data_IF_777733136440
#
_entry.id   IF_777733136440
#
_cell.length_a   1.000
_cell.length_b   1.000
_cell.length_c   1.000
_cell.angle_alpha   90.00
_cell.angle_beta   90.00
_cell.angle_gamma   90.00
#
_symmetry.space_group_name_H-M   'P 1'
#
loop_
_entity.id
_entity.type
_entity.pdbx_description
1 polymer ?
#
# COMPACT_ATOMS: atom_id res chain seq x y z
N UNK A 1 3.64 -21.44 17.92
CA UNK A 1 4.59 -19.94 17.60
C UNK A 1 3.35 -19.61 17.05
N UNK A 2 3.06 -17.95 17.63
CA UNK A 2 2.02 -17.03 16.82
C UNK A 2 2.86 -16.81 15.63
N UNK A 3 1.92 -16.45 14.11
CA UNK A 3 2.67 -16.17 12.85
C UNK A 3 2.29 -14.65 13.12
N UNK A 4 2.59 -13.65 12.45
CA UNK A 4 2.35 -12.52 12.47
C UNK A 4 0.91 -12.78 11.40
N UNK A 5 0.95 -12.73 10.84
CA UNK A 5 -0.83 -12.82 9.81
C UNK A 5 -1.53 -13.63 10.95
N UNK A 6 -1.38 -14.35 11.74
CA UNK A 6 -2.80 -15.03 12.44
C UNK A 6 -3.07 -13.05 13.35
N UNK A 7 -2.26 -12.58 14.04
CA UNK A 7 -1.87 -10.98 14.86
C UNK A 7 -2.55 -10.09 13.77
N UNK A 8 -2.40 -9.95 12.32
CA UNK A 8 -2.78 -9.36 11.64
C UNK A 8 -4.31 -8.99 11.93
N UNK A 9 -5.47 -9.83 12.14
CA UNK A 9 -6.55 -9.28 12.45
C UNK A 9 -6.78 -8.07 13.82
N UNK A 10 -5.67 -8.49 14.88
CA UNK A 10 -5.56 -7.48 15.99
C UNK A 10 -4.82 -6.14 16.04
N UNK A 11 -3.81 -6.37 15.41
CA UNK A 11 -3.19 -5.48 14.08
C UNK A 11 -3.88 -4.41 13.88
N UNK A 12 -5.05 -4.72 12.83
CA UNK A 12 -5.63 -4.31 12.38
C UNK A 12 -6.99 -3.64 12.99
N UNK A 13 -7.80 -4.32 13.86
CA UNK A 13 -8.49 -3.75 15.00
C UNK A 13 -7.84 -2.13 16.14
N UNK A 14 -6.43 -2.29 16.13
CA UNK A 14 -5.71 -1.22 17.15
C UNK A 14 -5.50 -0.14 15.87
N UNK A 15 -5.90 -0.33 15.03
CA UNK A 15 -5.63 1.19 14.32
C UNK A 15 -6.72 1.93 14.64
N UNK A 16 -6.65 3.43 15.34
CA UNK A 16 -7.20 3.78 15.98
C UNK A 16 -7.06 5.08 14.79
N UNK A 17 -5.86 5.78 14.39
CA UNK A 17 -5.59 7.34 13.55
C UNK A 17 -5.36 6.29 12.04
N UNK A 18 -6.75 7.08 11.45
CA UNK A 18 -6.52 7.01 9.61
C UNK A 18 -5.23 7.51 8.79
N UNK A 19 -4.36 6.89 7.94
CA UNK A 19 -3.55 7.66 7.73
C UNK A 19 -4.47 8.18 5.94
N UNK A 20 -4.26 8.96 5.85
CA UNK A 20 -5.32 9.69 4.46
C UNK A 20 -4.29 9.51 3.53
N UNK A 21 -4.66 9.01 2.35
CA UNK A 21 -3.63 9.08 0.81
C UNK A 21 -3.60 10.39 0.60
N UNK A 22 -2.53 11.06 0.01
CA UNK A 22 -2.43 12.90 0.09
C UNK A 22 -2.05 12.98 -1.45
N UNK A 23 -1.94 12.05 -1.99
CA UNK A 23 -2.17 11.95 -3.66
C UNK A 23 -3.63 12.77 -4.49
N UNK A 24 -2.98 13.87 -5.32
CA UNK A 24 -4.27 14.84 -5.73
C UNK A 24 -4.83 13.77 -6.85
N UNK A 25 -6.30 14.18 -7.44
CA UNK A 25 -6.41 13.86 -9.07
C UNK A 25 -5.78 14.77 -10.01
N UNK A 26 -5.19 14.04 -10.90
CA UNK A 26 -4.77 14.82 -12.22
C UNK A 26 -6.49 15.19 -13.19
N UNK A 27 -6.00 16.03 -14.23
CA UNK A 27 -7.34 16.34 -14.92
C UNK A 27 -7.71 15.39 -15.79
N UNK A 28 -7.16 14.60 -16.43
CA UNK A 28 -7.08 13.12 -17.02
C UNK A 28 -7.34 12.12 -16.57
N UNK A 29 -7.39 11.84 -14.85
CA UNK A 29 -7.67 10.64 -14.48
C UNK A 29 -9.40 10.53 -14.24
N UNK A 30 -9.43 9.07 -14.23
CA UNK A 30 -10.83 8.64 -14.22
C UNK A 30 -11.12 8.13 -13.14
N UNK A 31 -12.28 8.61 -12.28
CA UNK A 31 -12.31 8.05 -11.03
C UNK A 31 -13.19 6.75 -10.81
N UNK A 32 -12.84 5.90 -9.96
CA UNK A 32 -13.13 4.76 -10.24
C UNK A 32 -14.53 4.80 -9.03
N UNK A 33 -14.12 5.32 -7.80
CA UNK A 33 -15.00 4.62 -6.41
C UNK A 33 -14.64 5.55 -5.52
N UNK A 34 -15.24 5.37 -4.29
CA UNK A 34 -14.86 5.54 -2.80
C UNK A 34 -14.45 4.25 -2.24
N UNK A 35 -13.30 4.17 -1.27
CA UNK A 35 -13.26 3.03 -0.60
C UNK A 35 -14.34 3.46 0.57
N UNK A 36 -15.59 2.44 0.79
CA UNK A 36 -16.13 2.69 2.14
C UNK A 36 -15.59 2.23 3.39
N UNK A 37 -15.29 0.75 2.97
CA UNK A 37 -14.86 0.03 3.99
C UNK A 37 -13.79 0.50 5.11
N UNK A 38 -13.77 0.73 6.24
CA UNK A 38 -13.34 1.09 7.48
C UNK A 38 -12.13 0.21 7.28
N UNK A 39 -12.03 -1.29 7.11
CA UNK A 39 -11.15 -2.19 7.20
C UNK A 39 -9.87 -1.72 6.47
N UNK A 40 -9.98 -1.80 5.18
CA UNK A 40 -9.12 -1.47 3.87
C UNK A 40 -8.84 0.01 4.51
N UNK A 41 -9.23 0.85 5.00
CA UNK A 41 -8.78 2.18 5.20
C UNK A 41 -7.86 1.97 6.87
N UNK A 42 -8.08 0.95 7.29
CA UNK A 42 -6.82 0.60 8.93
C UNK A 42 -5.63 -0.03 7.97
N UNK A 43 -6.47 -1.31 7.09
CA UNK A 43 -5.35 -1.96 6.31
C UNK A 43 -3.93 -1.34 5.66
N UNK A 44 -4.80 0.17 4.98
CA UNK A 44 -3.70 1.12 4.13
C UNK A 44 -3.06 2.29 5.32
N UNK A 45 -3.53 2.28 6.22
CA UNK A 45 -3.20 2.84 7.16
C UNK A 45 -2.04 2.51 7.66
N UNK A 46 -2.34 0.68 8.07
CA UNK A 46 -1.06 0.23 8.96
C UNK A 46 0.13 -0.32 7.78
N UNK A 47 -0.28 -0.50 6.41
CA UNK A 47 0.59 -0.21 5.64
C UNK A 47 1.50 1.21 5.53
N UNK A 48 0.81 2.05 5.65
CA UNK A 48 1.66 3.02 5.50
C UNK A 48 2.58 3.44 6.52
N UNK A 49 2.25 3.25 7.89
CA UNK A 49 3.27 2.93 9.08
C UNK A 49 4.16 2.16 8.96
N UNK A 50 4.03 0.84 8.49
CA UNK A 50 4.98 -0.33 8.62
C UNK A 50 6.05 0.36 7.71
N UNK A 51 5.61 0.81 6.49
CA UNK A 51 6.31 1.29 5.24
C UNK A 51 7.52 2.77 5.79
N UNK A 52 6.74 3.33 6.46
CA UNK A 52 7.51 4.87 6.98
C UNK A 52 8.70 4.10 8.29
N UNK A 53 7.90 3.39 9.27
CA UNK A 53 9.03 2.68 10.11
C UNK A 53 9.83 1.92 9.32
N UNK A 54 9.97 1.18 8.27
CA UNK A 54 11.04 0.25 7.73
C UNK A 54 12.31 1.17 6.68
N UNK A 55 11.03 2.27 6.17
CA UNK A 55 12.34 3.72 5.73
C UNK A 55 13.06 4.37 6.69
N UNK A 56 12.33 4.86 7.74
CA UNK A 56 13.44 5.44 8.72
C UNK A 56 14.36 4.86 8.96
N UNK A 57 14.28 3.34 9.56
CA UNK A 57 15.34 2.10 9.63
C UNK A 57 16.20 1.90 8.96
N UNK A 58 16.07 1.93 7.93
CA UNK A 58 17.02 1.53 6.38
C UNK A 58 17.62 2.77 6.47
N UNK A 59 17.54 4.05 6.92
CA UNK A 59 17.83 5.62 6.94
C UNK A 59 18.92 5.67 7.81
N UNK A 60 18.13 5.50 9.27
CA UNK A 60 19.44 5.04 10.55
C UNK A 60 20.76 4.12 10.15
N UNK A 61 20.01 2.89 9.21
CA UNK A 61 21.09 2.27 9.03
C UNK A 61 22.44 2.36 8.33
N UNK A 62 22.00 3.43 7.26
CA UNK A 62 23.41 4.05 6.73
C UNK A 62 24.35 4.77 7.29
N UNK A 63 23.95 5.35 8.81
CA UNK A 63 24.75 6.46 9.60
C UNK A 63 24.64 5.40 10.79
N UNK A 64 24.99 3.99 11.08
CA UNK A 64 25.06 3.56 12.43
C UNK A 64 25.93 2.23 11.55
N UNK A 65 26.22 1.59 12.76
CA UNK A 65 26.91 -0.33 12.09
C UNK A 65 25.56 -0.85 12.60
N UNK A 66 24.81 -0.98 12.02
CA UNK A 66 23.76 -2.68 12.15
C UNK A 66 24.22 -3.52 11.85
N UNK A 67 23.89 -4.35 13.26
CA UNK A 67 23.31 -5.84 13.76
C UNK A 67 22.62 -6.33 12.64
N UNK A 68 23.02 -7.80 12.62
CA UNK A 68 22.40 -8.41 11.87
C UNK A 68 20.01 -8.59 11.88
N UNK A 69 20.60 -8.19 12.94
CA UNK A 69 19.19 -8.79 13.66
C UNK A 69 18.23 -7.44 13.21
N UNK A 70 18.94 -6.49 13.06
CA UNK A 70 18.39 -4.72 12.53
C UNK A 70 18.49 -4.61 11.62
N UNK A 71 18.77 -5.49 10.66
CA UNK A 71 19.10 -5.61 8.95
C UNK A 71 17.81 -6.10 8.59
N UNK A 72 17.57 -7.68 9.37
CA UNK A 72 16.66 -8.40 9.29
C UNK A 72 14.76 -7.92 9.70
N UNK A 73 15.10 -7.02 10.51
CA UNK A 73 13.98 -5.91 10.96
C UNK A 73 13.58 -5.21 9.64
N UNK A 74 14.34 -4.43 8.90
CA UNK A 74 14.02 -3.74 7.98
C UNK A 74 13.68 -4.24 7.10
N UNK A 75 13.92 -5.77 6.37
CA UNK A 75 13.48 -6.83 5.47
C UNK A 75 12.15 -7.08 5.96
N UNK A 76 11.74 -7.35 7.06
CA UNK A 76 10.72 -8.57 7.82
C UNK A 76 9.85 -6.75 7.49
N UNK A 77 9.78 -6.03 8.00
CA UNK A 77 9.11 -4.59 7.96
C UNK A 77 8.33 -4.42 6.85
N UNK A 78 9.81 -3.91 5.90
CA UNK A 78 9.36 -3.98 4.30
C UNK A 78 8.63 -4.97 3.53
N UNK A 79 9.06 -6.59 3.88
CA UNK A 79 8.04 -7.71 3.38
C UNK A 79 6.68 -7.56 3.46
N UNK A 80 6.28 -7.06 5.34
CA UNK A 80 5.03 -7.05 5.55
C UNK A 80 4.35 -5.92 4.96
N UNK A 81 4.59 -5.01 4.94
CA UNK A 81 4.35 -3.34 4.13
C UNK A 81 3.52 -3.91 2.49
N UNK A 82 4.74 -4.55 1.85
CA UNK A 82 4.28 -4.67 0.98
C UNK A 82 3.12 -6.22 0.68
N UNK A 83 3.16 -6.99 1.94
CA UNK A 83 1.42 -7.92 1.99
C UNK A 83 0.56 -7.43 2.29
N UNK A 84 0.88 -6.22 3.13
CA UNK A 84 -0.43 -5.35 3.62
C UNK A 84 -1.34 -4.68 2.41
N UNK A 85 -0.19 -3.99 1.52
CA UNK A 85 -0.36 -3.55 0.05
C UNK A 85 -0.94 -4.36 -0.75
N UNK A 86 -0.59 -5.56 -0.95
CA UNK A 86 -1.23 -6.47 -1.77
C UNK A 86 -2.68 -6.92 -1.43
N UNK A 87 -3.01 -7.22 -0.24
CA UNK A 87 -3.86 -7.64 0.17
C UNK A 87 -5.05 -6.49 0.59
N UNK A 88 -4.47 -4.69 0.42
CA UNK A 88 -5.51 -3.87 0.27
C UNK A 88 -6.00 -3.89 -1.20
N UNK A 89 -4.87 -3.91 -2.07
CA UNK A 89 -5.37 -3.96 -3.57
C UNK A 89 -6.62 -4.65 -3.75
N UNK A 90 -6.11 -6.00 -3.56
CA UNK A 90 -7.33 -7.06 -3.59
C UNK A 90 -8.74 -6.78 -2.95
N UNK A 91 -8.79 -6.44 -1.71
CA UNK A 91 -10.05 -5.56 -1.70
C UNK A 91 -10.57 -4.94 -2.09
N UNK A 92 -9.98 -4.08 -2.29
CA UNK A 92 -10.67 -2.33 -3.83
C UNK A 92 -10.90 -2.81 -4.50
N UNK A 93 -10.26 -4.20 -5.24
CA UNK A 93 -10.83 -4.87 -6.51
C UNK A 93 -12.17 -5.62 -6.50
N UNK A 94 -12.04 -6.41 -5.36
CA UNK A 94 -13.62 -6.88 -4.46
C UNK A 94 -14.29 -5.36 -4.16
N UNK A 95 -14.34 -4.38 -3.68
CA UNK A 95 -15.06 -3.54 -3.36
C UNK A 95 -15.53 -2.65 -4.41
N UNK A 96 -14.84 -2.27 -5.60
CA UNK A 96 -15.09 -1.63 -6.48
C UNK A 96 -15.38 -2.31 -7.72
N UNK A 97 -15.63 -4.01 -7.80
CA UNK A 97 -15.88 -4.75 -8.82
C UNK A 97 -14.86 -4.54 -10.29
N UNK A 98 -13.57 -4.45 -9.81
CA UNK A 98 -12.54 -3.52 -10.90
C UNK A 98 -12.00 -5.05 -11.96
N UNK A 99 -12.61 -6.32 -11.23
CA UNK A 99 -11.25 -7.15 -11.69
C UNK A 99 -11.65 -8.14 -13.43
N UNK A 100 -12.29 -7.47 -13.96
CA UNK A 100 -12.55 -7.22 -15.01
C UNK A 100 -11.86 -6.15 -16.14
N UNK A 101 -11.47 -5.50 -15.45
CA UNK A 101 -10.65 -3.99 -16.20
C UNK A 101 -9.44 -4.37 -17.10
N UNK A 102 -9.12 -3.42 -18.00
CA UNK A 102 -8.03 -3.69 -18.85
C UNK A 102 -6.70 -3.47 -18.27
N UNK A 103 -5.67 -3.95 -18.54
CA UNK A 103 -4.60 -4.14 -17.53
C UNK A 103 -4.13 -3.04 -18.21
N UNK A 104 -4.38 -2.30 -19.16
CA UNK A 104 -4.01 -0.79 -19.71
C UNK A 104 -3.84 0.52 -18.83
N UNK A 105 -4.20 -0.18 -17.39
CA UNK A 105 -4.26 1.16 -16.80
C UNK A 105 -3.95 1.20 -15.38
N UNK A 106 -3.26 2.31 -15.00
CA UNK A 106 -2.39 1.94 -13.70
C UNK A 106 -3.84 2.31 -12.63
N UNK A 107 -4.05 1.73 -11.45
CA UNK A 107 -4.88 2.39 -10.72
C UNK A 107 -3.97 3.17 -9.27
N UNK A 108 -4.89 3.84 -8.63
CA UNK A 108 -4.05 4.06 -6.98
C UNK A 108 -4.97 4.66 -6.37
N UNK A 109 -4.92 5.42 -5.36
CA UNK A 109 -5.47 5.95 -4.62
C UNK A 109 -5.42 7.75 -3.97
N UNK A 110 -6.22 8.57 -4.03
CA UNK A 110 -5.96 9.75 -3.68
C UNK A 110 -7.11 10.08 -2.13
N UNK A 111 -6.56 11.32 -1.84
CA UNK A 111 -7.05 12.22 -0.85
C UNK A 111 -8.85 12.20 -1.08
N UNK A 112 -9.75 11.34 -0.02
CA UNK A 112 -11.01 11.63 -0.07
C UNK A 112 -11.64 10.27 -0.31
N UNK A 113 -10.13 8.83 -0.32
CA UNK A 113 -10.15 7.87 -0.52
C UNK A 113 -10.99 7.13 -1.88
N UNK A 114 -10.74 8.32 -2.58
CA UNK A 114 -11.13 7.91 -3.86
C UNK A 114 -10.31 6.90 -4.90
N UNK A 115 -10.78 6.14 -5.62
CA UNK A 115 -9.43 5.23 -6.67
C UNK A 115 -9.50 5.66 -7.48
N UNK A 116 -8.38 6.54 -8.49
CA UNK A 116 -8.59 6.61 -9.58
C UNK A 116 -8.12 5.83 -10.68
N UNK A 117 -7.92 6.22 -11.99
CA UNK A 117 -7.28 5.16 -12.72
C UNK A 117 -6.95 6.36 -14.00
N UNK A 118 -5.40 5.94 -14.68
CA UNK A 118 -5.09 6.67 -15.77
C UNK A 118 -4.65 5.93 -16.37
N UNK A 119 -4.55 6.30 -17.69
CA UNK A 119 -3.68 5.10 -19.17
C UNK A 119 -2.45 4.88 -19.09
N UNK A 120 -1.91 3.73 -18.96
CA UNK A 120 -0.49 4.19 -19.06
C UNK A 120 0.25 4.76 -20.38
N UNK A 121 0.99 5.52 -20.32
CA UNK A 121 1.71 5.90 -21.54
C UNK A 121 2.08 4.87 -22.18
N UNK A 122 1.58 4.92 -23.38
CA UNK A 122 2.51 3.54 -24.57
C UNK A 122 4.14 3.54 -24.60
N UNK A 123 4.80 3.08 -24.09
CA UNK A 123 6.45 2.99 -23.96
C UNK A 123 6.28 2.47 -25.28
N UNK A 124 7.34 3.19 -25.91
CA UNK A 124 7.80 2.66 -26.82
C UNK A 124 8.70 1.68 -27.22
N UNK A 125 7.98 0.42 -27.85
CA UNK A 125 8.92 -0.57 -27.68
C UNK A 125 10.34 -0.26 -28.49
N UNK A 126 10.73 -0.34 -27.41
CA UNK A 126 12.45 -0.12 -27.85
C UNK A 126 12.71 -2.04 -27.89
N UNK A 127 12.95 -2.70 -29.13
CA UNK A 127 13.87 -3.78 -28.87
C UNK A 127 14.67 -3.67 -28.99
N UNK A 128 15.53 -4.78 -27.72
CA UNK A 128 17.30 -4.68 -27.27
C UNK A 128 17.07 -5.81 -27.75
#
# INVERSE_FOLDING_TARGET
MSTWLKLLPLEIDGVEELIEPVEVLKGDDTVLGVICSEDLKKIWSLYKSLRKEAELLAVEQKYTTPTDEEKGKVAELATKARALELIFWIGVQDELQMWARPQDFSHYICAGWKVAEFKRPEMPFFPF
#
